data_IF_946736152759
#
_entry.id   IF_946736152759
#
_cell.length_a   1.000
_cell.length_b   1.000
_cell.length_c   1.000
_cell.angle_alpha   90.00
_cell.angle_beta   90.00
_cell.angle_gamma   90.00
#
_symmetry.space_group_name_H-M   'P 1'
#
loop_
_entity.id
_entity.type
_entity.pdbx_description
1 polymer ?
#
# COMPACT_ATOMS: atom_id res chain seq x y z
N UNK A 1 -7.23 -14.13 31.82
CA UNK A 1 -7.06 -13.04 30.59
C UNK A 1 -6.66 -11.72 31.04
N UNK A 2 -5.16 -11.23 30.04
CA UNK A 2 -5.03 -9.66 30.13
C UNK A 2 -5.97 -8.46 30.75
N UNK A 3 -5.74 -7.68 32.02
CA UNK A 3 -6.19 -6.61 32.20
C UNK A 3 -5.27 -5.24 31.72
N UNK A 4 -6.02 -4.21 31.09
CA UNK A 4 -5.56 -3.09 31.13
C UNK A 4 -6.01 -1.94 31.92
N UNK A 5 -5.42 -0.76 31.72
CA UNK A 5 -5.55 0.51 32.56
C UNK A 5 -6.40 1.86 31.86
N UNK A 6 -7.81 1.82 32.25
CA UNK A 6 -8.67 2.71 31.52
C UNK A 6 -8.08 4.33 32.51
N UNK A 7 -7.72 5.12 31.09
CA UNK A 7 -7.91 6.60 31.16
C UNK A 7 -8.38 7.25 31.32
N UNK A 8 -8.47 8.34 32.14
CA UNK A 8 -9.39 9.48 32.51
C UNK A 8 -8.98 10.70 30.91
N UNK A 9 -9.67 11.25 30.65
CA UNK A 9 -9.54 12.89 30.51
C UNK A 9 -8.10 13.09 30.70
N UNK A 10 -8.41 13.20 31.95
CA UNK A 10 -6.89 14.37 32.95
C UNK A 10 -5.76 13.34 32.43
N UNK A 11 -5.68 11.85 31.62
CA UNK A 11 -4.60 10.77 31.64
C UNK A 11 -4.91 10.19 33.33
N UNK A 12 -5.52 10.25 34.22
CA UNK A 12 -5.41 9.30 35.75
C UNK A 12 -6.23 7.66 35.45
N UNK A 13 -5.60 6.70 36.18
CA UNK A 13 -5.99 5.68 35.84
C UNK A 13 -7.53 5.67 36.79
N UNK A 14 -8.72 5.62 36.16
CA UNK A 14 -10.01 5.29 36.47
C UNK A 14 -10.51 3.90 36.87
N UNK A 15 -10.05 3.21 36.21
CA UNK A 15 -10.35 1.72 36.27
C UNK A 15 -9.20 1.09 35.40
N UNK A 16 -10.03 -0.85 35.55
CA UNK A 16 -9.22 -1.74 34.87
C UNK A 16 -10.54 -2.18 33.97
N UNK A 17 -9.88 -3.00 32.89
CA UNK A 17 -10.82 -3.56 32.23
C UNK A 17 -10.12 -5.09 31.59
N UNK A 18 -10.64 -5.74 31.59
CA UNK A 18 -10.37 -7.47 30.70
C UNK A 18 -10.08 -6.66 29.21
N UNK A 19 -9.01 -7.45 28.64
CA UNK A 19 -8.93 -6.93 27.21
C UNK A 19 -9.08 -8.22 26.26
N UNK A 20 -10.28 -7.75 25.22
CA UNK A 20 -10.51 -8.72 24.67
C UNK A 20 -9.59 -9.38 23.82
N UNK A 21 -9.97 -11.07 23.78
CA UNK A 21 -9.06 -12.54 22.96
C UNK A 21 -8.33 -12.02 21.95
N UNK A 22 -8.98 -11.15 21.17
CA UNK A 22 -8.11 -10.31 19.94
C UNK A 22 -6.82 -9.91 19.65
N UNK A 23 -6.63 -9.56 21.03
CA UNK A 23 -5.19 -9.08 21.42
C UNK A 23 -4.02 -10.41 22.21
N UNK A 24 -4.92 -11.37 22.45
CA UNK A 24 -3.85 -12.82 22.57
C UNK A 24 -3.79 -13.48 21.09
N UNK A 25 -4.16 -12.59 20.41
CA UNK A 25 -3.81 -13.66 18.82
C UNK A 25 -1.95 -13.25 18.51
N UNK A 26 -1.45 -14.31 18.15
CA UNK A 26 0.14 -14.52 17.70
C UNK A 26 0.30 -13.19 16.60
N UNK A 27 1.47 -12.52 17.01
CA UNK A 27 1.41 -11.18 15.81
C UNK A 27 2.51 -12.40 14.69
N UNK A 28 1.78 -11.94 13.64
CA UNK A 28 1.87 -12.47 12.18
C UNK A 28 2.07 -11.32 11.12
N UNK A 29 3.44 -10.89 11.01
CA UNK A 29 3.89 -10.38 10.19
C UNK A 29 3.88 -11.23 8.71
N UNK A 30 3.90 -11.43 8.15
CA UNK A 30 3.71 -11.90 7.02
C UNK A 30 2.27 -11.86 6.71
N UNK A 31 1.21 -12.16 7.58
CA UNK A 31 0.07 -12.50 7.08
C UNK A 31 -0.73 -10.66 6.51
N UNK A 32 -0.31 -10.23 7.98
CA UNK A 32 -0.54 -8.56 7.44
C UNK A 32 -0.08 -7.98 6.45
N UNK A 33 1.07 -8.41 5.87
CA UNK A 33 2.37 -7.89 4.81
C UNK A 33 1.43 -7.99 3.70
N UNK A 34 0.67 -9.34 3.07
CA UNK A 34 0.39 -9.99 2.36
C UNK A 34 -1.41 -9.07 2.29
N UNK A 35 -1.82 -8.93 3.29
CA UNK A 35 -3.48 -8.41 3.67
C UNK A 35 -3.31 -6.92 3.19
N UNK A 36 -2.15 -6.21 3.79
CA UNK A 36 -1.82 -4.63 3.10
C UNK A 36 -1.28 -4.48 1.66
N UNK A 37 -0.62 -5.40 1.14
CA UNK A 37 0.04 -5.54 -0.09
C UNK A 37 -1.42 -5.80 -1.17
N UNK A 38 -2.26 -6.24 -0.86
CA UNK A 38 -3.28 -7.16 -1.72
C UNK A 38 -4.27 -5.21 -1.49
N UNK A 39 -4.38 -5.25 -0.09
CA UNK A 39 -5.20 -3.78 -0.12
C UNK A 39 -4.32 -2.84 -1.24
N UNK A 40 -3.74 -2.37 -0.65
CA UNK A 40 -2.57 -1.31 -1.54
C UNK A 40 -2.78 -1.58 -3.43
N UNK A 41 -2.76 -2.69 -3.70
CA UNK A 41 -3.25 -3.30 -5.08
C UNK A 41 -4.54 -3.35 -5.40
N UNK A 42 -5.62 -3.64 -4.20
CA UNK A 42 -7.37 -3.01 -4.95
C UNK A 42 -7.40 -1.62 -4.90
N UNK A 43 -6.52 -0.99 -4.55
CA UNK A 43 -7.15 0.80 -4.45
C UNK A 43 -6.22 1.36 -5.32
N UNK A 44 -5.20 0.73 -6.40
CA UNK A 44 -4.48 1.27 -7.04
C UNK A 44 -5.30 1.43 -8.85
N UNK A 45 -5.07 2.55 -9.15
CA UNK A 45 -5.66 2.98 -10.28
C UNK A 45 -5.29 2.45 -11.30
N UNK A 46 -5.31 1.70 -12.31
CA UNK A 46 -4.74 1.51 -13.66
C UNK A 46 -4.40 2.45 -14.27
N UNK A 47 -2.95 2.31 -15.09
CA UNK A 47 -2.21 3.38 -15.78
C UNK A 47 -1.75 2.69 -16.90
N UNK A 48 -1.55 3.44 -18.05
CA UNK A 48 -0.58 3.14 -18.85
C UNK A 48 -0.97 3.90 -20.05
N UNK A 49 0.44 3.83 -20.99
CA UNK A 49 0.03 4.39 -22.78
C UNK A 49 -1.19 3.78 -23.18
N UNK A 50 -1.60 4.80 -24.03
CA UNK A 50 -2.40 4.50 -25.25
C UNK A 50 -1.79 3.43 -25.76
N UNK A 51 -2.92 2.29 -26.23
CA UNK A 51 -2.62 1.30 -27.51
C UNK A 51 -1.77 1.54 -28.60
N UNK A 52 -2.02 2.60 -29.10
CA UNK A 52 -1.03 3.23 -30.29
C UNK A 52 -0.22 4.09 -30.33
N UNK A 53 0.44 3.99 -29.13
CA UNK A 53 1.54 4.95 -28.80
C UNK A 53 3.11 4.55 -29.21
N UNK A 54 3.11 5.63 -30.24
CA UNK A 54 4.63 4.91 -30.45
C UNK A 54 4.13 4.14 -32.19
N UNK A 55 2.86 4.13 -32.47
CA UNK A 55 2.50 3.73 -34.22
C UNK A 55 1.72 4.52 -34.81
N UNK A 56 1.85 6.15 -34.27
CA UNK A 56 0.56 6.93 -35.19
C UNK A 56 1.67 7.47 -36.66
N UNK A 57 3.05 7.00 -36.30
CA UNK A 57 3.63 7.72 -37.67
C UNK A 57 3.46 6.97 -38.75
N UNK A 58 3.31 7.38 -40.21
CA UNK A 58 2.99 6.61 -41.05
C UNK A 58 5.32 6.51 -41.47
N UNK A 59 5.26 5.04 -41.57
CA UNK A 59 6.59 4.43 -41.52
C UNK A 59 6.83 3.84 -42.98
N UNK A 60 7.63 3.70 -43.27
CA UNK A 60 8.36 3.05 -44.55
C UNK A 60 9.58 2.44 -44.54
N UNK A 61 10.19 1.51 -44.93
CA UNK A 61 11.48 0.82 -45.36
C UNK A 61 11.73 1.61 -46.47
N UNK A 62 13.04 2.07 -46.55
CA UNK A 62 14.24 2.50 -47.46
C UNK A 62 14.41 1.51 -48.86
N UNK A 63 14.23 0.02 -47.78
CA UNK A 63 14.53 -0.73 -49.09
C UNK A 63 16.05 -1.09 -48.95
N UNK A 64 16.03 -2.16 -50.39
CA UNK A 64 17.83 -2.54 -50.99
C UNK A 64 18.66 -1.14 -51.17
N UNK A 65 20.30 -1.12 -51.56
CA UNK A 65 20.89 -0.60 -51.81
C UNK A 65 21.10 1.28 -52.00
N UNK A 66 20.14 1.17 -50.60
CA UNK A 66 20.79 2.73 -49.67
C UNK A 66 21.91 3.08 -48.75
N UNK A 67 22.61 1.85 -48.23
CA UNK A 67 23.79 1.70 -47.60
C UNK A 67 22.85 2.35 -45.72
N UNK A 68 21.94 1.84 -45.98
CA UNK A 68 21.41 2.19 -44.20
C UNK A 68 20.85 1.19 -44.05
N UNK A 69 20.24 0.74 -43.10
CA UNK A 69 19.73 -0.07 -42.03
C UNK A 69 17.89 -0.21 -42.30
N UNK A 70 17.64 -1.41 -42.75
CA UNK A 70 16.25 -1.45 -43.00
C UNK A 70 14.89 -1.78 -42.70
N UNK A 71 15.22 -0.83 -41.26
CA UNK A 71 14.27 -0.34 -40.45
C UNK A 71 13.28 0.82 -41.06
N UNK A 72 12.11 0.40 -40.13
CA UNK A 72 10.87 1.61 -40.14
C UNK A 72 10.81 2.73 -40.21
N UNK A 73 11.19 4.14 -40.86
CA UNK A 73 11.71 5.29 -40.93
C UNK A 73 10.03 6.19 -41.11
N UNK A 74 10.46 7.38 -40.38
CA UNK A 74 9.11 8.77 -40.96
C UNK A 74 9.47 9.01 -42.33
N UNK A 75 8.44 8.85 -42.78
CA UNK A 75 8.23 9.61 -44.58
C UNK A 75 8.86 10.68 -44.92
N UNK A 76 8.72 11.50 -43.69
CA UNK A 76 9.45 12.73 -44.10
C UNK A 76 11.08 12.91 -43.37
N UNK A 77 11.57 12.00 -43.33
CA UNK A 77 13.00 11.74 -42.69
C UNK A 77 13.46 10.77 -42.70
N UNK A 78 14.66 10.99 -42.28
CA UNK A 78 15.38 9.47 -42.16
C UNK A 78 15.44 8.75 -40.66
N UNK A 79 14.68 9.43 -39.89
CA UNK A 79 14.31 8.80 -37.88
C UNK A 79 13.63 7.48 -38.26
N UNK A 80 14.73 6.56 -37.18
CA UNK A 80 14.02 5.04 -37.16
C UNK A 80 13.03 5.29 -36.17
N UNK A 81 11.49 4.57 -36.59
CA UNK A 81 10.39 4.69 -35.58
C UNK A 81 9.97 3.47 -35.43
N UNK A 82 8.73 3.29 -34.74
CA UNK A 82 7.98 2.14 -34.56
C UNK A 82 8.25 0.72 -34.19
N UNK A 83 9.42 0.33 -34.72
CA UNK A 83 10.01 -0.58 -33.95
C UNK A 83 10.66 -0.55 -32.77
N UNK A 84 10.14 -1.56 -32.11
CA UNK A 84 10.89 -1.46 -31.05
C UNK A 84 12.38 -1.66 -30.37
N UNK A 85 13.11 -2.23 -31.50
CA UNK A 85 14.22 -2.33 -31.58
C UNK A 85 14.88 -1.10 -31.92
N UNK A 86 14.39 -0.28 -32.07
CA UNK A 86 15.36 1.65 -32.62
C UNK A 86 15.41 2.20 -31.54
N UNK A 87 16.15 3.06 -31.32
CA UNK A 87 17.03 3.55 -30.71
C UNK A 87 15.96 5.11 -30.48
N UNK A 88 14.74 5.13 -28.84
CA UNK A 88 13.37 6.05 -29.28
C UNK A 88 12.40 5.24 -29.92
N UNK A 89 12.31 4.00 -30.26
CA UNK A 89 10.98 3.19 -30.92
C UNK A 89 10.29 2.99 -29.90
N UNK A 90 8.69 2.68 -30.07
CA UNK A 90 7.80 2.31 -28.76
C UNK A 90 8.36 1.46 -27.99
N UNK A 91 7.73 0.97 -26.94
CA UNK A 91 7.88 0.20 -26.10
C UNK A 91 7.44 -1.18 -26.27
N UNK A 92 8.12 -2.26 -26.81
CA UNK A 92 7.75 -3.73 -26.69
C UNK A 92 5.99 -3.82 -26.46
N UNK A 93 6.35 -4.21 -24.77
CA UNK A 93 5.32 -4.28 -23.43
C UNK A 93 5.42 -3.38 -22.62
N UNK A 94 4.20 -2.31 -23.17
CA UNK A 94 4.05 -1.12 -22.24
C UNK A 94 3.18 -2.13 -20.98
N UNK A 95 3.04 -0.51 -20.34
CA UNK A 95 1.96 -1.12 -19.21
C UNK A 95 0.69 -0.98 -19.96
N UNK A 96 -0.71 -2.14 -19.47
CA UNK A 96 -1.93 -1.83 -19.78
C UNK A 96 -2.98 -1.43 -18.70
N UNK A 97 -3.53 -0.59 -19.22
CA UNK A 97 -4.64 -0.11 -18.07
C UNK A 97 -5.65 -1.51 -18.06
N UNK A 98 -6.03 -2.44 -19.47
CA UNK A 98 -6.80 -3.57 -18.66
C UNK A 98 -5.90 -5.03 -17.92
N UNK A 99 -4.96 -4.40 -17.76
CA UNK A 99 -4.19 -5.59 -16.66
C UNK A 99 -4.93 -5.56 -15.40
N UNK A 100 -5.24 -6.83 -14.94
CA UNK A 100 -5.87 -7.13 -13.47
C UNK A 100 -4.74 -6.44 -12.80
N UNK A 101 -5.31 -5.72 -12.04
CA UNK A 101 -3.93 -5.47 -10.32
C UNK A 101 -5.01 -5.64 -9.39
N UNK A 102 -6.38 -6.36 -9.19
CA UNK A 102 -6.77 -7.03 -7.98
C UNK A 102 -5.84 -8.13 -7.36
N UNK A 103 -5.48 -7.98 -6.01
CA UNK A 103 -5.08 -8.76 -5.49
C UNK A 103 -6.01 -9.68 -4.50
N UNK A 104 -6.34 -11.38 -4.80
CA UNK A 104 -7.36 -11.79 -3.54
C UNK A 104 -6.74 -12.42 -2.34
N UNK A 105 -6.93 -12.15 -1.02
CA UNK A 105 -6.86 -13.04 0.12
C UNK A 105 -7.67 -13.46 0.49
N UNK A 106 -7.79 -14.53 1.08
CA UNK A 106 -8.34 -15.68 1.98
C UNK A 106 -9.40 -15.00 2.68
N UNK A 107 -10.61 -15.15 3.22
CA UNK A 107 -11.31 -14.60 4.15
C UNK A 107 -10.52 -14.99 6.11
N UNK A 108 -10.12 -16.02 5.42
CA UNK A 108 -9.69 -16.42 7.07
C UNK A 108 -8.31 -16.12 7.89
N UNK A 109 -7.52 -15.65 6.71
CA UNK A 109 -5.91 -15.06 6.24
C UNK A 109 -6.59 -13.93 6.84
N UNK A 110 -6.92 -12.82 5.96
CA UNK A 110 -7.61 -11.43 6.24
C UNK A 110 -8.38 -11.16 7.61
N UNK A 111 -9.14 -12.11 8.34
CA UNK A 111 -9.39 -11.87 9.34
C UNK A 111 -8.42 -12.07 10.35
N UNK A 112 -7.39 -13.16 10.42
CA UNK A 112 -6.62 -13.60 11.19
C UNK A 112 -5.04 -12.43 11.06
N UNK A 113 -4.99 -11.73 10.00
CA UNK A 113 -3.83 -10.96 9.80
C UNK A 113 -5.33 -9.19 10.46
N UNK A 114 -6.24 -9.04 10.88
CA UNK A 114 -6.85 -7.79 11.36
C UNK A 114 -6.39 -8.32 13.22
N UNK A 115 -6.40 -9.94 13.02
CA UNK A 115 -6.52 -10.46 14.70
C UNK A 115 -5.42 -9.94 15.24
N UNK A 116 -4.27 -10.35 14.16
CA UNK A 116 -2.89 -10.32 14.58
C UNK A 116 -1.94 -8.70 14.58
N UNK A 117 -2.65 -7.45 13.89
CA UNK A 117 -2.22 -6.57 14.16
C UNK A 117 -2.99 -5.74 14.60
N UNK A 118 -4.38 -6.09 15.52
CA UNK A 118 -4.29 -5.38 16.65
C UNK A 118 -3.77 -6.60 18.07
N UNK A 119 -3.29 -7.21 17.94
CA UNK A 119 -2.40 -8.00 18.97
C UNK A 119 -1.33 -6.95 18.62
N UNK A 120 -0.97 -6.72 18.01
CA UNK A 120 0.74 -6.03 17.82
C UNK A 120 0.87 -4.51 18.28
N UNK A 121 -0.71 -4.13 18.47
CA UNK A 121 -0.99 -2.77 19.42
C UNK A 121 -1.44 -2.42 20.72
N UNK A 122 -1.67 -3.90 21.33
CA UNK A 122 -1.61 -4.12 22.64
C UNK A 122 0.16 -4.53 23.10
N UNK A 123 1.26 -4.83 22.32
CA UNK A 123 1.93 -5.23 22.24
C UNK A 123 3.31 -4.12 22.71
N UNK A 124 3.51 -3.40 23.87
CA UNK A 124 4.33 -2.25 24.07
C UNK A 124 5.75 -2.32 23.06
N UNK A 125 6.51 -3.54 22.91
CA UNK A 125 7.67 -3.29 21.93
C UNK A 125 7.62 -3.38 20.48
N UNK A 126 6.11 -3.89 20.11
CA UNK A 126 6.26 -3.85 18.70
C UNK A 126 5.92 -2.21 18.29
N UNK A 127 5.00 -1.41 19.45
CA UNK A 127 5.32 -0.25 19.35
C UNK A 127 5.99 0.48 19.62
N UNK A 128 6.85 0.29 20.37
CA UNK A 128 8.27 1.29 20.34
C UNK A 128 9.37 0.54 19.52
N UNK A 129 9.23 -0.56 18.74
CA UNK A 129 10.17 -0.55 17.49
C UNK A 129 9.21 0.27 16.13
N UNK A 130 8.13 0.65 16.44
CA UNK A 130 7.23 0.97 15.48
C UNK A 130 8.14 2.82 15.31
N UNK A 131 8.50 3.21 16.74
CA UNK A 131 9.18 4.74 16.60
C UNK A 131 8.11 5.50 17.61
N UNK A 132 6.93 4.60 18.17
CA UNK A 132 6.18 5.57 18.71
C UNK A 132 6.57 5.61 20.61
N UNK A 133 6.41 7.05 20.96
CA UNK A 133 7.56 7.60 22.32
C UNK A 133 6.08 7.49 23.20
N UNK A 134 6.50 6.96 24.27
CA UNK A 134 5.63 7.00 25.41
C UNK A 134 6.22 6.09 26.46
N UNK A 135 6.02 6.83 27.74
CA UNK A 135 6.51 6.56 29.16
C UNK A 135 6.21 5.23 29.73
N UNK A 136 7.40 4.45 29.98
CA UNK A 136 6.93 3.22 30.62
C UNK A 136 6.13 2.49 31.64
N UNK A 137 5.55 3.78 32.26
CA UNK A 137 4.38 3.68 32.89
C UNK A 137 2.94 2.94 32.12
N UNK A 138 3.10 3.45 30.81
CA UNK A 138 1.87 3.04 30.00
C UNK A 138 1.46 1.98 30.12
N UNK A 139 0.30 1.32 30.26
CA UNK A 139 -0.40 -0.11 29.75
C UNK A 139 -0.88 0.20 28.26
N UNK A 140 -0.56 -1.34 27.55
CA UNK A 140 -1.45 -1.25 26.28
C UNK A 140 -2.08 -2.37 26.05
N UNK A 141 -3.27 -2.50 25.36
CA UNK A 141 -4.00 -1.08 24.82
C UNK A 141 -4.05 -0.06 25.52
N UNK A 142 -4.32 1.21 24.96
CA UNK A 142 -4.02 2.39 25.71
C UNK A 142 -6.06 2.15 25.64
N UNK A 143 -6.60 2.44 27.05
CA UNK A 143 -8.11 2.33 26.79
C UNK A 143 -8.36 3.62 27.29
N UNK A 144 -9.45 4.52 26.94
CA UNK A 144 -9.81 6.08 27.75
C UNK A 144 -11.37 5.87 27.82
N UNK A 145 -11.54 6.26 28.72
CA UNK A 145 -13.24 6.50 29.20
C UNK A 145 -14.28 7.32 28.13
N UNK A 146 -15.45 6.99 28.06
CA UNK A 146 -16.06 7.38 26.93
C UNK A 146 -16.57 8.99 26.80
N UNK A 147 -16.24 9.61 27.71
CA UNK A 147 -16.50 11.15 27.93
C UNK A 147 -15.37 11.80 27.07
N UNK A 148 -14.05 10.91 26.60
CA UNK A 148 -13.03 12.04 25.83
C UNK A 148 -14.26 11.95 24.25
N UNK A 149 -15.37 11.28 24.12
CA UNK A 149 -15.89 11.60 22.46
C UNK A 149 -16.62 12.78 23.23
N UNK A 150 -16.83 13.29 24.54
CA UNK A 150 -17.73 14.90 24.57
C UNK A 150 -17.15 15.82 24.55
N UNK A 151 -15.62 15.82 24.13
CA UNK A 151 -14.45 17.02 23.93
C UNK A 151 -14.93 17.71 22.32
N UNK A 152 -15.11 19.36 22.89
CA UNK A 152 -15.60 19.69 21.74
C UNK A 152 -14.59 20.87 21.21
N UNK A 153 -13.09 20.87 22.18
CA UNK A 153 -12.00 21.83 22.00
C UNK A 153 -10.86 20.84 21.84
N UNK A 154 -9.77 21.03 21.10
CA UNK A 154 -8.45 20.86 20.98
C UNK A 154 -7.59 20.88 22.18
N UNK A 155 -8.14 21.88 22.38
CA UNK A 155 -7.55 22.26 23.77
C UNK A 155 -7.60 22.04 24.88
N UNK A 156 -8.66 21.34 25.28
CA UNK A 156 -9.06 20.20 26.43
C UNK A 156 -8.16 18.89 26.57
N UNK A 157 -7.87 18.44 25.45
CA UNK A 157 -6.93 17.37 24.81
C UNK A 157 -5.72 17.17 25.30
N UNK A 158 -4.97 18.50 25.37
CA UNK A 158 -3.61 19.15 25.48
C UNK A 158 -3.25 19.81 27.45
#
# INVERSE_FOLDING_TARGET
MAQTNVYSVKGDVAGKIDVPAAFETPYRPDLIKKAVLAAAANGRQPYGPGARSGMRHSVSTWGKGRGTARVQRIHDGSKATESPNNVSGRRAHPPVPEKNWSLKVNQKERVLARKSALAATGCAACVKARGHQFDDAVSFPIVVEDDVQDIKSTSEVY
#
